data_IF_547361570967
#
_entry.id   IF_547361570967
#
_cell.length_a   1.000
_cell.length_b   1.000
_cell.length_c   1.000
_cell.angle_alpha   90.00
_cell.angle_beta   90.00
_cell.angle_gamma   90.00
#
_symmetry.space_group_name_H-M   'P 1'
#
loop_
_entity.id
_entity.type
_entity.pdbx_description
1 polymer ?
#
# COMPACT_ATOMS: atom_id res chain seq x y z
N UNK A 1 18.20 7.55 -21.86
CA UNK A 1 18.20 7.53 -20.08
C UNK A 1 19.47 8.24 -19.76
N UNK A 2 19.38 8.82 -19.32
CA UNK A 2 20.76 9.86 -18.75
C UNK A 2 20.94 8.96 -17.38
N UNK A 3 22.15 9.48 -16.61
CA UNK A 3 22.19 8.38 -14.92
C UNK A 3 21.52 8.87 -14.14
N UNK A 4 20.98 10.29 -14.19
CA UNK A 4 19.79 10.51 -12.96
C UNK A 4 18.66 9.67 -13.76
N UNK A 5 18.27 9.78 -14.94
CA UNK A 5 17.02 9.06 -15.53
C UNK A 5 16.39 7.57 -14.58
N UNK A 6 18.10 7.58 -15.26
CA UNK A 6 18.44 5.01 -14.62
C UNK A 6 17.87 5.68 -13.01
N UNK A 7 18.65 6.24 -11.99
CA UNK A 7 18.05 6.25 -10.40
C UNK A 7 16.86 6.45 -9.93
N UNK A 8 16.67 7.51 -10.45
CA UNK A 8 14.96 8.19 -10.88
C UNK A 8 13.98 6.65 -10.71
N UNK A 9 14.45 5.99 -12.05
CA UNK A 9 13.43 4.67 -12.54
C UNK A 9 13.76 3.48 -11.64
N UNK A 10 14.77 3.27 -10.92
CA UNK A 10 15.26 2.12 -10.33
C UNK A 10 14.79 2.51 -9.17
N UNK A 11 14.97 3.45 -8.61
CA UNK A 11 14.45 3.66 -7.55
C UNK A 11 12.99 3.29 -7.36
N UNK A 12 11.83 4.41 -7.99
CA UNK A 12 10.71 3.80 -7.96
C UNK A 12 9.82 2.68 -8.22
N UNK A 13 10.86 2.27 -9.45
CA UNK A 13 10.57 0.58 -9.70
C UNK A 13 10.44 -0.34 -8.12
N UNK A 14 11.66 0.29 -7.80
CA UNK A 14 11.76 -0.54 -6.28
C UNK A 14 10.99 -0.61 -5.41
N UNK A 15 10.51 0.89 -5.32
CA UNK A 15 9.61 1.19 -4.31
C UNK A 15 8.06 0.64 -4.76
N UNK A 16 7.64 0.56 -5.82
CA UNK A 16 6.90 0.02 -6.71
C UNK A 16 6.92 -1.80 -6.30
N UNK A 17 7.48 -2.61 -6.71
CA UNK A 17 7.90 -3.78 -6.46
C UNK A 17 7.71 -3.84 -5.34
N UNK A 18 8.40 -3.00 -4.26
CA UNK A 18 8.16 -3.91 -2.69
C UNK A 18 6.63 -4.08 -2.35
N UNK A 19 5.98 -2.47 -2.48
CA UNK A 19 4.50 -2.48 -2.39
C UNK A 19 3.45 -3.21 -2.71
N UNK A 20 3.77 -3.77 -4.63
CA UNK A 20 2.71 -5.03 -4.72
C UNK A 20 3.26 -6.15 -4.39
N UNK A 21 4.70 -6.24 -4.29
CA UNK A 21 4.58 -7.93 -3.18
C UNK A 21 3.90 -7.97 -1.90
N UNK A 22 4.34 -6.63 -1.22
CA UNK A 22 3.60 -7.13 0.14
C UNK A 22 2.08 -7.29 -0.09
N UNK A 23 1.41 -6.45 -0.40
CA UNK A 23 0.06 -7.27 -0.79
C UNK A 23 -0.40 -8.02 -1.75
N UNK A 24 0.26 -8.50 -2.54
CA UNK A 24 -0.31 -9.86 -3.21
C UNK A 24 0.08 -11.03 -1.98
N UNK A 25 0.88 -10.65 -1.18
CA UNK A 25 1.23 -11.79 -0.07
C UNK A 25 0.11 -11.53 0.85
N UNK A 26 0.02 -10.63 1.53
CA UNK A 26 -0.83 -10.47 2.28
C UNK A 26 -2.43 -11.08 2.20
N UNK A 27 -2.57 -10.38 0.69
CA UNK A 27 -4.11 -10.83 0.19
C UNK A 27 -4.76 -12.18 0.60
N UNK A 28 -3.69 -13.09 0.17
CA UNK A 28 -4.15 -14.31 -0.61
C UNK A 28 -4.10 -15.33 0.71
N UNK A 29 -3.07 -14.68 1.77
CA UNK A 29 -2.42 -15.40 3.02
C UNK A 29 -3.62 -14.91 4.09
N UNK A 30 -4.14 -13.58 3.99
CA UNK A 30 -5.09 -13.34 4.76
C UNK A 30 -6.92 -14.14 4.33
N UNK A 31 -6.88 -14.37 2.96
CA UNK A 31 -8.64 -15.34 2.65
C UNK A 31 -8.09 -16.69 3.16
N UNK A 32 -6.68 -17.49 3.28
CA UNK A 32 -7.12 -18.33 3.68
C UNK A 32 -6.69 -18.80 4.95
N UNK A 33 -6.29 -17.56 5.67
CA UNK A 33 -6.07 -18.04 7.16
C UNK A 33 -7.48 -17.06 7.96
N UNK A 34 -8.05 -16.48 7.44
CA UNK A 34 -9.68 -15.50 7.65
C UNK A 34 -10.28 -16.45 8.32
N UNK A 35 -10.57 -17.70 8.43
CA UNK A 35 -11.19 -18.51 8.94
C UNK A 35 -10.71 -19.54 10.38
N UNK A 36 -9.38 -19.36 10.23
CA UNK A 36 -8.26 -19.41 11.75
C UNK A 36 -8.59 -18.67 13.00
N UNK A 37 -9.13 -17.74 12.57
CA UNK A 37 -9.10 -16.53 13.67
C UNK A 37 -10.64 -16.57 14.54
N UNK A 38 -10.78 -16.55 15.66
CA UNK A 38 -11.62 -16.90 16.71
C UNK A 38 -12.91 -15.46 16.20
N UNK A 39 -14.05 -15.99 16.43
CA UNK A 39 -15.10 -14.70 15.71
C UNK A 39 -14.67 -14.31 14.82
N UNK A 40 -14.12 -14.76 13.38
CA UNK A 40 -13.96 -13.88 11.70
C UNK A 40 -15.40 -14.89 11.12
N UNK A 41 -16.45 -13.40 11.11
CA UNK A 41 -17.31 -13.32 10.64
C UNK A 41 -16.93 -12.87 8.73
N UNK A 42 -17.41 -13.83 7.78
CA UNK A 42 -17.08 -13.02 6.17
C UNK A 42 -17.87 -11.90 5.97
N UNK A 43 -18.77 -11.27 6.82
CA UNK A 43 -18.28 -9.94 6.59
C UNK A 43 -17.29 -9.53 6.87
N UNK A 44 -16.72 -9.66 8.24
CA UNK A 44 -15.24 -8.98 8.75
C UNK A 44 -14.33 -9.38 7.87
N UNK A 45 -14.29 -10.82 7.10
CA UNK A 45 -12.96 -10.71 6.40
C UNK A 45 -13.36 -10.14 5.12
N UNK A 46 -14.18 -9.68 4.67
CA UNK A 46 -14.81 -9.09 3.39
C UNK A 46 -14.64 -7.70 3.38
N UNK A 47 -14.63 -7.14 4.57
CA UNK A 47 -14.64 -5.66 4.62
C UNK A 47 -13.21 -5.52 5.55
N UNK A 48 -12.29 -6.31 6.03
CA UNK A 48 -10.73 -6.44 5.91
C UNK A 48 -9.96 -6.19 4.68
N UNK A 49 -10.60 -7.29 3.56
CA UNK A 49 -9.76 -7.46 2.45
C UNK A 49 -10.15 -6.18 1.25
N UNK A 50 -11.47 -5.72 1.55
CA UNK A 50 -12.06 -5.02 0.86
C UNK A 50 -11.94 -2.63 1.34
N UNK A 51 -11.44 -3.30 2.15
CA UNK A 51 -11.07 -1.85 3.18
C UNK A 51 -9.96 -1.06 2.75
N UNK A 52 -8.97 -1.94 1.80
CA UNK A 52 -7.85 -1.96 1.81
C UNK A 52 -8.12 -1.31 -0.14
N UNK A 53 -8.90 -1.51 -0.89
CA UNK A 53 -9.05 -1.19 -2.12
C UNK A 53 -10.55 0.03 -1.93
N UNK A 54 -11.08 0.46 -1.04
CA UNK A 54 -12.07 1.52 -0.44
C UNK A 54 -10.90 2.68 -0.56
N UNK A 55 -9.82 2.37 0.98
CA UNK A 55 -8.85 3.15 1.36
C UNK A 55 -8.28 3.68 0.16
N UNK A 56 -8.10 3.05 -0.86
CA UNK A 56 -6.99 3.49 -1.99
C UNK A 56 -7.70 4.26 -2.77
N UNK A 57 -9.34 3.93 -3.38
CA UNK A 57 -9.99 4.71 -4.47
C UNK A 57 -10.49 6.18 -4.19
N UNK A 58 -10.27 6.28 -2.45
CA UNK A 58 -10.68 7.31 -1.88
C UNK A 58 -9.57 8.25 -1.78
N UNK A 59 -8.66 7.86 -1.52
CA UNK A 59 -7.41 8.44 -0.86
C UNK A 59 -6.36 8.82 -2.08
N UNK A 60 -6.49 8.21 -3.22
CA UNK A 60 -5.66 8.42 -4.40
C UNK A 60 -6.04 9.33 -5.04
N UNK A 61 -6.83 9.98 -5.36
CA UNK A 61 -7.07 10.99 -6.40
C UNK A 61 -6.83 12.07 -5.04
N UNK A 62 -6.93 12.76 -4.18
CA UNK A 62 -6.37 13.31 -3.18
C UNK A 62 -4.77 13.40 -3.08
N UNK A 63 -4.52 12.63 -2.71
CA UNK A 63 -2.90 12.61 -2.73
C UNK A 63 -2.26 12.48 -4.07
N UNK A 64 -2.74 11.94 -4.49
CA UNK A 64 -2.35 12.44 -5.91
C UNK A 64 -2.10 14.42 -6.71
N UNK A 65 -3.17 15.03 -6.32
CA UNK A 65 -3.72 16.58 -6.34
C UNK A 65 -2.87 16.74 -5.48
N UNK A 66 -2.37 16.42 -3.80
CA UNK A 66 -1.68 17.07 -3.44
C UNK A 66 -0.17 16.53 -3.74
N UNK A 67 0.29 15.37 -3.72
CA UNK A 67 1.71 15.49 -4.88
C UNK A 67 1.98 16.70 -5.71
N UNK A 68 1.51 16.80 -6.92
CA UNK A 68 1.37 18.09 -7.90
C UNK A 68 1.46 19.07 -7.48
N UNK A 69 0.88 19.47 -5.49
CA UNK A 69 0.74 21.11 -5.06
C UNK A 69 2.43 20.72 -4.18
N UNK A 70 2.60 20.01 -3.55
CA UNK A 70 4.02 19.80 -2.63
C UNK A 70 4.69 19.03 -2.97
N UNK A 71 4.96 18.22 -4.34
CA UNK A 71 5.83 17.91 -5.08
C UNK A 71 6.19 16.26 -4.35
N UNK A 72 6.15 15.35 -5.73
CA UNK A 72 5.59 13.76 -5.73
C UNK A 72 7.00 13.39 -4.51
N UNK A 73 7.88 14.00 -4.27
CA UNK A 73 9.37 12.91 -3.37
C UNK A 73 8.81 12.98 -2.30
N UNK A 74 8.32 14.06 -1.09
CA UNK A 74 8.19 14.17 -0.06
C UNK A 74 6.66 13.39 0.20
N UNK A 75 5.90 13.74 -0.45
CA UNK A 75 4.52 12.64 -0.44
C UNK A 75 4.94 11.08 -0.30
N UNK A 76 5.58 10.62 -1.11
CA UNK A 76 6.37 9.47 -1.24
C UNK A 76 6.71 8.65 0.04
N UNK A 77 7.48 9.56 0.55
CA UNK A 77 8.17 9.17 1.55
C UNK A 77 7.32 9.38 2.92
N UNK A 78 6.04 10.20 2.86
CA UNK A 78 5.21 10.16 3.64
C UNK A 78 3.89 8.80 3.68
N UNK A 79 3.53 8.87 2.54
CA UNK A 79 3.02 7.51 2.40
C UNK A 79 3.94 5.92 2.67
N UNK A 80 5.11 6.39 2.78
CA UNK A 80 5.77 5.16 3.27
C UNK A 80 6.19 5.35 4.70
N UNK A 81 6.24 6.03 5.27
CA UNK A 81 6.13 6.10 6.49
C UNK A 81 4.90 5.59 7.29
N UNK A 82 3.52 5.91 6.20
CA UNK A 82 2.42 5.49 7.26
C UNK A 82 2.30 4.03 6.78
N UNK A 83 2.73 3.27 5.74
CA UNK A 83 2.81 1.69 5.24
C UNK A 83 3.67 1.33 6.28
N UNK A 84 4.64 1.67 6.37
CA UNK A 84 5.94 1.12 7.73
C UNK A 84 4.78 0.97 9.08
N UNK A 85 4.25 1.97 9.23
CA UNK A 85 3.69 2.18 11.46
C UNK A 85 2.59 1.20 11.25
N UNK A 86 1.60 1.39 9.51
CA UNK A 86 0.58 0.39 9.73
C UNK A 86 1.09 -1.24 9.67
N UNK A 87 1.88 -1.32 8.85
CA UNK A 87 2.70 -2.97 8.89
C UNK A 87 2.98 -3.44 9.91
N UNK A 88 3.44 -2.62 11.39
CA UNK A 88 4.15 -2.67 12.06
C UNK A 88 2.89 -3.07 13.17
N UNK A 89 2.26 -2.42 13.03
CA UNK A 89 0.78 -2.15 14.05
C UNK A 89 -0.05 -3.97 13.63
N UNK A 90 -0.21 -4.26 12.32
CA UNK A 90 -0.56 -5.39 11.74
C UNK A 90 0.23 -6.42 12.05
N UNK A 91 1.35 -6.66 12.22
CA UNK A 91 2.36 -7.93 12.29
C UNK A 91 2.16 -8.39 14.19
#
# INVERSE_FOLDING_TARGET
>A
MNAVERKAVTALAGVFSLRMFGLFLVLPLMALYANAFEGATPLMIGLALGIYGLTQAIFQIPFGMLSDRWGRKPLIIFGLLIFTAGSVVAA
#
